data_IF_456612366445
#
_entry.id   IF_456612366445
#
_cell.length_a   1.000
_cell.length_b   1.000
_cell.length_c   1.000
_cell.angle_alpha   90.00
_cell.angle_beta   90.00
_cell.angle_gamma   90.00
#
_symmetry.space_group_name_H-M   'P 1'
#
loop_
_entity.id
_entity.type
_entity.pdbx_description
1 polymer ?
#
# COMPACT_ATOMS: atom_id res chain seq x y z
N UNK A 1 -19.96 -7.93 47.66
CA UNK A 1 -19.17 -8.87 47.00
C UNK A 1 -20.49 -9.32 45.92
N UNK A 2 -20.87 -8.83 44.77
CA UNK A 2 -22.17 -8.95 44.06
C UNK A 2 -21.57 -9.81 42.32
N UNK A 3 -22.35 -10.63 42.58
CA UNK A 3 -21.80 -11.55 41.73
C UNK A 3 -22.65 -11.44 40.69
N UNK A 4 -21.97 -10.70 39.25
CA UNK A 4 -22.44 -10.78 37.87
C UNK A 4 -23.20 -11.94 37.40
N UNK A 5 -24.39 -12.34 37.76
CA UNK A 5 -25.44 -13.57 36.31
C UNK A 5 -25.18 -12.98 35.44
N UNK A 6 -24.27 -13.57 34.61
CA UNK A 6 -24.47 -13.79 33.10
C UNK A 6 -25.76 -14.46 32.52
N UNK A 7 -27.04 -13.74 32.18
CA UNK A 7 -28.01 -14.24 31.56
C UNK A 7 -27.38 -14.77 30.75
N UNK A 8 -26.81 -15.62 30.35
CA UNK A 8 -26.28 -16.06 29.12
C UNK A 8 -26.71 -17.76 28.94
N UNK A 9 -26.35 -18.10 30.08
CA UNK A 9 -26.65 -19.67 30.45
C UNK A 9 -28.27 -20.20 30.32
N UNK A 10 -29.01 -19.34 30.36
CA UNK A 10 -30.79 -19.65 30.58
C UNK A 10 -31.22 -19.44 29.74
N UNK A 11 -30.85 -19.12 28.41
CA UNK A 11 -31.14 -18.73 27.01
C UNK A 11 -30.81 -20.31 26.42
N UNK A 12 -29.54 -20.42 26.58
CA UNK A 12 -29.37 -21.51 26.01
C UNK A 12 -30.02 -23.02 26.22
N UNK A 13 -30.51 -23.21 27.85
CA UNK A 13 -30.77 -24.38 27.86
C UNK A 13 -31.99 -24.61 27.11
N UNK A 14 -33.18 -23.64 27.25
CA UNK A 14 -34.11 -23.40 26.50
C UNK A 14 -34.05 -23.85 25.17
N UNK A 15 -33.44 -23.66 24.69
CA UNK A 15 -32.58 -23.67 22.96
C UNK A 15 -32.36 -25.07 23.01
N UNK A 16 -32.18 -25.58 23.84
CA UNK A 16 -31.84 -27.50 23.68
C UNK A 16 -32.98 -28.29 23.35
N UNK A 17 -34.37 -28.03 23.31
CA UNK A 17 -35.29 -28.65 23.39
C UNK A 17 -35.95 -28.74 21.53
N UNK A 18 -35.43 -28.41 20.71
CA UNK A 18 -36.13 -27.86 19.68
C UNK A 18 -35.67 -28.67 18.50
N UNK A 19 -36.56 -29.62 18.06
CA UNK A 19 -36.29 -30.12 16.66
C UNK A 19 -34.84 -30.23 15.68
N UNK A 20 -34.35 -31.55 15.47
CA UNK A 20 -32.97 -32.01 14.91
C UNK A 20 -32.72 -31.23 13.87
N UNK A 21 -34.17 -30.48 13.06
CA UNK A 21 -33.27 -29.50 12.13
C UNK A 21 -32.82 -28.07 12.18
N UNK A 22 -33.25 -27.26 13.80
CA UNK A 22 -32.45 -25.82 14.25
C UNK A 22 -31.85 -26.53 14.98
N UNK A 23 -31.20 -27.97 15.39
CA UNK A 23 -30.24 -28.58 16.08
C UNK A 23 -28.73 -28.30 15.23
N UNK A 24 -29.20 -28.68 13.58
CA UNK A 24 -28.17 -28.58 12.34
C UNK A 24 -27.91 -27.45 12.05
N UNK A 25 -29.06 -26.59 12.08
CA UNK A 25 -28.29 -24.81 11.91
C UNK A 25 -27.39 -24.55 12.84
N UNK A 26 -28.22 -24.63 14.04
CA UNK A 26 -27.72 -23.88 15.07
C UNK A 26 -26.04 -24.05 15.33
N UNK A 27 -25.92 -25.44 14.56
CA UNK A 27 -24.18 -25.99 14.99
C UNK A 27 -23.95 -25.57 13.97
N UNK A 28 -24.32 -25.38 12.46
CA UNK A 28 -23.50 -25.08 11.25
C UNK A 28 -23.11 -23.29 11.47
N UNK A 29 -24.41 -22.92 12.08
CA UNK A 29 -24.00 -21.02 12.21
C UNK A 29 -22.80 -21.20 13.36
N UNK A 30 -22.64 -21.63 14.53
CA UNK A 30 -21.73 -21.16 15.46
C UNK A 30 -20.56 -22.29 14.62
N UNK A 31 -20.51 -23.05 13.92
CA UNK A 31 -18.96 -23.37 13.36
C UNK A 31 -18.44 -22.39 12.45
N UNK A 32 -19.71 -21.62 11.54
CA UNK A 32 -19.19 -20.47 10.72
C UNK A 32 -18.63 -19.69 11.30
N UNK A 33 -19.35 -19.05 12.32
CA UNK A 33 -18.99 -17.84 13.17
C UNK A 33 -17.33 -18.28 13.97
N UNK A 34 -17.24 -19.37 14.55
CA UNK A 34 -15.96 -19.88 14.90
C UNK A 34 -14.75 -19.96 13.80
N UNK A 35 -15.30 -20.21 12.65
CA UNK A 35 -14.09 -20.44 11.56
C UNK A 35 -13.81 -18.64 11.05
N UNK A 36 -14.61 -18.20 11.32
CA UNK A 36 -14.80 -16.46 10.53
C UNK A 36 -13.62 -16.08 11.82
N UNK A 37 -13.62 -15.94 13.16
CA UNK A 37 -13.37 -15.71 14.27
C UNK A 37 -11.41 -16.65 14.06
N UNK A 38 -11.39 -17.67 13.37
CA UNK A 38 -10.24 -17.74 13.32
C UNK A 38 -9.90 -17.26 12.14
N UNK A 39 -9.97 -16.91 11.19
CA UNK A 39 -9.43 -16.63 10.28
C UNK A 39 -9.21 -14.63 10.18
N UNK A 40 -10.18 -14.50 11.22
CA UNK A 40 -9.53 -13.05 12.06
C UNK A 40 -8.20 -12.62 12.59
N UNK A 41 -8.16 -13.69 13.46
CA UNK A 41 -7.32 -14.19 14.54
C UNK A 41 -5.72 -14.57 13.66
N UNK A 42 -6.00 -14.81 12.74
CA UNK A 42 -4.84 -15.23 12.08
C UNK A 42 -4.54 -14.02 11.13
N UNK A 43 -5.32 -13.24 10.57
CA UNK A 43 -5.60 -12.18 9.82
C UNK A 43 -4.49 -11.41 10.82
N UNK A 44 -4.81 -11.32 12.13
CA UNK A 44 -3.89 -10.25 13.21
C UNK A 44 -2.86 -11.00 13.68
N UNK A 45 -3.14 -11.79 13.87
CA UNK A 45 -1.20 -12.62 13.86
C UNK A 45 -0.31 -12.36 12.68
N UNK A 46 -0.75 -12.76 11.65
CA UNK A 46 0.33 -12.54 10.37
C UNK A 46 -0.22 -11.40 9.72
N UNK A 47 -0.56 -10.02 10.74
CA UNK A 47 -0.72 -8.42 10.25
C UNK A 47 1.14 -8.11 10.25
N UNK A 48 1.38 -7.48 8.92
CA UNK A 48 2.60 -7.45 8.75
C UNK A 48 2.84 -6.18 9.93
N UNK A 49 4.25 -6.53 10.54
CA UNK A 49 4.22 -5.36 11.15
C UNK A 49 5.04 -4.05 10.17
N UNK A 50 4.34 -3.24 9.71
CA UNK A 50 4.36 -2.01 9.11
C UNK A 50 5.77 -1.40 9.76
N UNK A 51 6.69 -1.56 8.54
CA UNK A 51 7.98 -1.24 8.81
C UNK A 51 8.24 0.47 8.72
N UNK A 52 9.36 1.00 9.49
CA UNK A 52 9.04 2.26 9.95
C UNK A 52 9.24 3.23 9.13
N UNK A 53 9.99 2.99 8.01
CA UNK A 53 9.22 3.59 6.64
C UNK A 53 8.02 4.20 6.13
N UNK A 54 6.82 3.27 6.38
CA UNK A 54 6.01 3.15 6.15
C UNK A 54 4.91 4.12 6.87
N UNK A 55 5.42 4.31 8.14
CA UNK A 55 4.84 5.36 8.98
C UNK A 55 4.34 6.86 8.71
N UNK A 56 5.61 7.17 7.87
CA UNK A 56 5.59 8.39 7.60
C UNK A 56 4.60 9.16 7.16
N UNK A 57 3.87 10.04 7.48
CA UNK A 57 2.72 10.86 6.89
C UNK A 57 3.18 10.84 5.11
N UNK A 58 1.90 9.91 4.74
CA UNK A 58 1.60 10.16 3.12
C UNK A 58 1.27 11.18 2.49
N UNK A 59 1.68 12.14 1.50
CA UNK A 59 1.10 13.38 0.72
C UNK A 59 0.15 12.56 -0.49
N UNK A 60 -1.41 13.25 -0.34
CA UNK A 60 -2.04 12.86 -0.93
C UNK A 60 -2.54 13.61 -2.24
N UNK A 61 -2.03 14.83 -1.54
CA UNK A 61 -1.89 15.91 -3.02
C UNK A 61 -1.44 15.33 -4.66
N UNK A 62 -2.42 15.83 -5.31
CA UNK A 62 -2.15 15.60 -7.01
C UNK A 62 -0.40 15.26 -7.36
N UNK A 63 0.05 17.15 -6.60
CA UNK A 63 1.59 17.18 -7.38
C UNK A 63 2.41 15.89 -6.62
N UNK A 64 2.07 15.47 -5.29
CA UNK A 64 2.85 14.79 -4.87
C UNK A 64 2.83 12.98 -5.60
N UNK A 65 1.22 13.08 -5.79
CA UNK A 65 1.04 11.23 -6.21
C UNK A 65 1.43 11.35 -7.73
N UNK A 66 1.47 12.24 -8.62
CA UNK A 66 1.74 12.22 -10.36
C UNK A 66 3.34 12.22 -9.57
N UNK A 67 3.87 13.28 -9.08
CA UNK A 67 5.93 13.11 -8.59
C UNK A 67 5.92 11.86 -8.10
N UNK A 68 5.46 11.01 -7.28
CA UNK A 68 5.74 10.21 -6.93
C UNK A 68 5.68 9.12 -8.03
N UNK A 69 4.89 9.11 -8.77
CA UNK A 69 4.65 8.01 -10.00
C UNK A 69 5.90 8.28 -11.14
N UNK A 70 6.24 9.19 -11.19
CA UNK A 70 7.28 9.82 -12.07
C UNK A 70 8.63 9.06 -11.57
N UNK A 71 8.80 9.26 -10.70
CA UNK A 71 10.18 8.60 -9.51
C UNK A 71 10.16 7.02 -9.65
N UNK A 72 9.06 6.34 -9.24
CA UNK A 72 9.03 4.93 -9.90
C UNK A 72 8.95 4.71 -10.80
N UNK A 73 8.29 5.14 -12.41
CA UNK A 73 8.91 5.05 -13.12
C UNK A 73 10.30 4.65 -13.81
N UNK A 74 11.22 5.87 -13.04
CA UNK A 74 12.52 5.82 -13.51
C UNK A 74 13.20 4.49 -12.60
N UNK A 75 13.03 4.76 -11.62
CA UNK A 75 13.48 3.66 -10.81
C UNK A 75 13.24 2.10 -11.05
N UNK A 76 14.27 1.39 -11.14
CA UNK A 76 14.64 0.35 -11.23
C UNK A 76 14.43 -1.02 -9.73
N UNK A 77 13.26 -1.25 -9.11
CA UNK A 77 12.91 -1.56 -7.67
C UNK A 77 13.63 -3.17 -7.09
N UNK A 78 14.17 -3.71 -8.65
CA UNK A 78 14.69 -5.36 -8.62
C UNK A 78 16.28 -4.71 -8.02
N UNK A 79 16.67 -4.03 -7.68
CA UNK A 79 17.85 -3.53 -7.52
C UNK A 79 18.73 -3.57 -5.89
N UNK A 80 19.50 -3.41 -5.57
CA UNK A 80 19.36 -3.00 -4.18
C UNK A 80 19.76 -1.07 -4.33
N UNK A 81 18.80 -0.60 -3.32
CA UNK A 81 19.60 0.58 -3.09
C UNK A 81 20.36 0.60 -2.37
N UNK A 82 21.15 -0.20 -1.45
CA UNK A 82 22.51 0.41 -0.99
C UNK A 82 24.00 -0.23 -1.65
N UNK A 83 23.76 -0.88 -2.32
CA UNK A 83 25.15 -1.05 -3.62
C UNK A 83 25.20 -0.76 -4.60
N UNK A 84 23.85 -0.69 -5.58
CA UNK A 84 23.41 -0.70 -6.45
C UNK A 84 22.54 0.91 -6.98
N UNK A 85 23.16 2.28 -5.83
CA UNK A 85 21.94 2.97 -5.96
C UNK A 85 21.56 4.09 -6.96
N UNK A 86 22.23 4.03 -8.28
CA UNK A 86 21.87 4.67 -9.63
C UNK A 86 21.29 3.76 -10.21
N UNK A 87 21.81 2.41 -10.38
CA UNK A 87 20.88 1.55 -11.07
C UNK A 87 18.87 1.47 -10.79
N UNK A 88 18.89 1.48 -9.29
CA UNK A 88 18.06 1.77 -8.47
C UNK A 88 16.93 2.82 -8.65
N UNK A 89 17.58 3.77 -8.24
CA UNK A 89 17.06 5.42 -8.56
C UNK A 89 16.64 5.48 -10.34
N UNK A 90 17.34 5.29 -11.16
CA UNK A 90 17.35 5.44 -12.30
C UNK A 90 17.62 4.37 -13.83
N UNK A 91 17.34 3.26 -12.99
CA UNK A 91 18.14 2.02 -14.36
C UNK A 91 17.21 1.92 -15.07
N UNK A 92 15.69 2.56 -14.98
CA UNK A 92 14.81 2.09 -16.27
C UNK A 92 15.00 3.53 -16.90
N UNK A 93 14.65 4.40 -16.38
CA UNK A 93 15.01 5.80 -17.37
C UNK A 93 16.09 5.73 -18.31
N UNK A 94 17.39 5.57 -17.53
CA UNK A 94 18.62 4.81 -18.20
C UNK A 94 18.60 3.99 -19.33
N UNK A 95 17.58 2.66 -19.21
CA UNK A 95 17.57 1.75 -20.48
C UNK A 95 16.66 2.48 -21.15
N UNK A 96 15.50 3.20 -21.04
CA UNK A 96 13.96 3.50 -21.93
C UNK A 96 14.85 4.86 -22.42
N UNK A 97 15.33 5.79 -22.34
CA UNK A 97 16.09 6.56 -22.81
C UNK A 97 17.12 6.60 -23.11
N UNK A 98 17.99 5.78 -22.95
CA UNK A 98 19.39 5.59 -24.17
C UNK A 98 19.47 6.11 -25.38
N UNK A 99 18.79 5.77 -26.07
CA UNK A 99 18.38 6.05 -27.58
C UNK A 99 18.09 7.23 -28.56
N UNK A 100 17.47 8.21 -27.04
CA UNK A 100 16.90 9.56 -27.25
C UNK A 100 17.65 10.81 -27.16
N UNK A 101 17.57 11.69 -28.26
CA UNK A 101 18.43 12.75 -27.85
C UNK A 101 17.76 13.68 -26.50
N UNK A 102 16.95 13.11 -26.10
CA UNK A 102 16.65 14.00 -24.76
C UNK A 102 17.70 13.32 -23.15
N UNK A 103 18.42 12.08 -23.41
CA UNK A 103 18.60 11.50 -22.71
C UNK A 103 20.19 12.26 -22.11
N UNK A 104 20.66 13.16 -22.61
CA UNK A 104 21.85 13.83 -22.37
C UNK A 104 20.92 15.19 -21.60
N UNK A 105 19.69 15.86 -21.58
CA UNK A 105 19.17 17.09 -21.26
C UNK A 105 18.60 16.51 -19.85
N UNK A 106 18.20 15.24 -19.96
CA UNK A 106 17.19 14.87 -18.68
C UNK A 106 18.15 14.18 -17.67
N UNK A 107 19.61 13.49 -17.93
CA UNK A 107 20.30 13.48 -17.09
C UNK A 107 21.05 14.26 -15.70
N UNK A 108 20.62 15.03 -15.70
CA UNK A 108 20.73 16.68 -14.91
C UNK A 108 21.74 17.45 -15.57
N UNK A 109 22.95 17.06 -16.53
CA UNK A 109 24.06 17.69 -16.99
C UNK A 109 23.61 19.31 -17.36
N UNK A 110 23.96 19.97 -16.64
CA UNK A 110 23.58 21.34 -17.13
C UNK A 110 24.49 21.57 -18.00
N UNK A 111 23.70 22.24 -19.77
CA UNK A 111 24.65 22.44 -20.61
C UNK A 111 23.72 23.41 -21.09
N UNK A 112 24.01 24.03 -22.39
CA UNK A 112 23.61 25.58 -22.97
C UNK A 112 22.33 25.17 -23.73
N UNK A 113 21.59 23.97 -23.94
CA UNK A 113 20.74 23.69 -24.61
C UNK A 113 19.31 23.52 -23.51
N UNK A 114 20.06 22.45 -22.33
CA UNK A 114 19.23 22.61 -20.90
C UNK A 114 18.84 24.20 -20.28
N UNK A 115 19.76 24.64 -20.47
CA UNK A 115 19.53 26.16 -19.92
C UNK A 115 18.38 27.10 -21.16
N UNK A 116 18.91 26.62 -22.42
CA UNK A 116 17.56 27.38 -23.40
C UNK A 116 16.17 27.11 -23.19
N UNK A 117 16.50 25.75 -23.20
CA UNK A 117 14.81 24.72 -22.66
C UNK A 117 14.03 24.78 -21.52
N UNK A 118 14.96 25.33 -20.73
CA UNK A 118 14.23 25.46 -19.08
C UNK A 118 13.75 26.87 -19.31
N UNK A 119 14.82 28.36 -19.69
CA UNK A 119 14.17 29.27 -20.08
C UNK A 119 13.01 29.14 -20.79
N UNK A 120 12.51 28.31 -21.63
CA UNK A 120 11.34 28.30 -22.77
C UNK A 120 10.59 27.76 -21.90
N UNK A 121 10.52 27.24 -21.05
CA UNK A 121 9.67 26.27 -20.43
C UNK A 121 9.27 27.21 -19.00
N UNK A 122 10.34 27.63 -17.93
CA UNK A 122 9.30 29.01 -17.23
C UNK A 122 8.72 29.77 -17.91
N UNK A 123 9.37 30.70 -19.40
CA UNK A 123 8.10 31.42 -20.31
C UNK A 123 6.74 30.61 -20.28
N UNK A 124 6.74 29.92 -20.38
CA UNK A 124 5.49 29.02 -20.53
C UNK A 124 4.61 29.40 -19.22
N UNK A 125 5.18 28.98 -18.29
CA UNK A 125 4.72 28.91 -16.73
C UNK A 125 4.27 30.38 -16.71
N UNK A 126 5.25 31.16 -16.78
CA UNK A 126 4.96 33.10 -16.35
C UNK A 126 4.08 33.81 -17.47
N UNK A 127 3.38 32.37 -18.27
CA UNK A 127 2.99 33.40 -19.32
C UNK A 127 1.07 33.32 -19.00
N UNK A 128 1.04 31.97 -18.09
CA UNK A 128 -0.25 31.53 -17.98
C UNK A 128 -1.06 32.19 -16.73
#
# INVERSE_FOLDING_TARGET
>A
MTALLLPGRRSFDALMSLSRKRRILYVTTACLCALLLLIIILLLAFWPEVPFYLRAPLCLEKECVESSRQLLLWANTSKSPCHETYEWACGNFASDYANHDYFVIKRGEWNYETYNEYQGELRCIYIQ
#
